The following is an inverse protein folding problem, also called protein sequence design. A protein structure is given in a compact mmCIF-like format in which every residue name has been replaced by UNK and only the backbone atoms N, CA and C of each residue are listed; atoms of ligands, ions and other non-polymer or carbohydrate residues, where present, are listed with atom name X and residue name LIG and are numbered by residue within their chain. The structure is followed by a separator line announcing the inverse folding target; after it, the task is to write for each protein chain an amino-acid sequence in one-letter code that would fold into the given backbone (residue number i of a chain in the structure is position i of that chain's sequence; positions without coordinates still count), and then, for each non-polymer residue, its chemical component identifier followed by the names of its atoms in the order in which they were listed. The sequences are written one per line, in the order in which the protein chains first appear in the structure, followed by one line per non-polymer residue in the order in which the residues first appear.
data_IF_695219333744
#
_entry.id   IF_695219333744
#
_cell.length_a   1.000
_cell.length_b   1.000
_cell.length_c   1.000
_cell.angle_alpha   90.00
_cell.angle_beta   90.00
_cell.angle_gamma   90.00
#
_symmetry.space_group_name_H-M   'P 1'
#
loop_
_entity.id
_entity.type
_entity.pdbx_description
1 polymer ?
#
# COMPACT_ATOMS: atom_id res chain seq x y z
N UNK A 1 17.51 -18.66 -14.17
CA UNK A 1 19.08 -18.42 -14.77
C UNK A 1 19.65 -19.17 -13.37
N UNK A 2 19.00 -18.74 -11.67
CA UNK A 2 19.73 -19.48 -10.38
C UNK A 2 18.74 -21.01 -10.20
N UNK A 3 17.93 -21.27 -10.82
CA UNK A 3 17.24 -22.62 -10.64
C UNK A 3 18.03 -23.95 -12.08
N UNK A 4 18.37 -23.05 -13.05
CA UNK A 4 19.43 -24.10 -14.32
C UNK A 4 20.47 -23.74 -13.49
N UNK A 5 21.51 -22.88 -12.95
CA UNK A 5 22.60 -23.12 -12.31
C UNK A 5 22.63 -23.93 -11.10
N UNK A 6 21.80 -24.40 -10.40
CA UNK A 6 21.64 -25.35 -9.09
C UNK A 6 21.71 -26.44 -9.72
N UNK A 7 20.68 -26.81 -10.78
CA UNK A 7 20.84 -27.79 -11.85
C UNK A 7 21.72 -28.61 -12.18
N UNK A 8 22.56 -27.98 -12.94
CA UNK A 8 23.85 -27.87 -13.18
C UNK A 8 25.19 -28.50 -12.38
N UNK A 9 25.13 -27.65 -10.93
CA UNK A 9 25.82 -28.33 -9.87
C UNK A 9 25.18 -29.40 -9.75
N UNK A 10 23.80 -30.44 -10.26
CA UNK A 10 23.47 -31.28 -9.36
C UNK A 10 22.85 -31.41 -7.79
N UNK A 11 22.37 -29.96 -7.60
CA UNK A 11 21.95 -30.06 -6.39
C UNK A 11 20.32 -30.35 -6.59
N UNK A 12 19.70 -31.58 -5.98
CA UNK A 12 18.43 -31.64 -5.42
C UNK A 12 18.10 -30.42 -4.84
N UNK A 13 17.49 -29.81 -5.11
CA UNK A 13 16.79 -28.52 -4.22
C UNK A 13 14.81 -29.27 -3.90
N UNK A 14 14.40 -28.57 -3.18
CA UNK A 14 12.97 -28.47 -2.91
C UNK A 14 12.39 -27.46 -3.05
N UNK A 15 11.61 -27.05 -4.31
CA UNK A 15 11.17 -25.73 -4.63
C UNK A 15 10.76 -24.70 -3.66
N UNK A 16 9.45 -25.14 -2.84
CA UNK A 16 8.95 -25.06 -1.58
C UNK A 16 9.66 -24.42 -0.58
N UNK A 17 11.13 -24.79 -0.07
CA UNK A 17 12.02 -24.38 0.53
C UNK A 17 12.73 -23.66 0.15
N UNK A 18 12.84 -23.37 -0.68
CA UNK A 18 13.81 -22.32 -1.59
C UNK A 18 12.93 -21.25 -1.70
N UNK A 19 11.54 -21.51 -2.02
CA UNK A 19 10.48 -20.24 -1.97
C UNK A 19 10.32 -19.44 -0.55
N UNK A 20 9.96 -20.53 0.66
CA UNK A 20 9.64 -20.09 2.04
C UNK A 20 11.60 -19.22 2.34
N UNK A 21 12.37 -19.72 2.18
CA UNK A 21 13.86 -19.05 2.73
C UNK A 21 13.95 -17.93 1.70
N UNK A 22 13.36 -17.93 0.82
CA UNK A 22 13.48 -16.65 0.00
C UNK A 22 12.62 -15.44 0.55
N UNK A 23 11.68 -15.86 1.02
CA UNK A 23 10.06 -14.89 1.44
C UNK A 23 11.04 -14.84 2.77
N UNK A 24 11.88 -15.61 3.66
CA UNK A 24 12.28 -15.19 4.72
C UNK A 24 13.15 -13.75 4.72
N UNK A 25 14.19 -14.00 3.86
CA UNK A 25 15.31 -13.58 3.38
C UNK A 25 14.79 -11.62 3.77
N UNK A 26 13.14 -11.69 2.90
CA UNK A 26 13.01 -10.33 2.34
C UNK A 26 12.80 -9.29 3.39
N UNK A 27 13.28 -7.99 3.31
CA UNK A 27 13.49 -6.62 3.66
C UNK A 27 12.10 -6.35 4.47
N UNK A 28 11.69 -5.88 5.66
CA UNK A 28 10.54 -5.19 6.25
C UNK A 28 9.83 -4.32 5.54
N UNK A 29 10.74 -3.26 4.62
CA UNK A 29 9.85 -2.49 3.54
C UNK A 29 8.96 -3.76 1.92
N UNK A 30 9.11 -4.91 2.26
CA UNK A 30 8.11 -5.57 1.51
C UNK A 30 6.82 -6.02 1.96
N UNK A 31 6.30 -5.29 2.98
CA UNK A 31 5.68 -5.94 4.49
C UNK A 31 4.39 -6.09 3.53
N UNK A 32 4.21 -5.36 2.62
CA UNK A 32 2.51 -5.46 2.15
C UNK A 32 3.06 -6.63 0.86
N UNK A 33 3.65 -6.15 -0.35
CA UNK A 33 4.13 -7.55 -1.25
C UNK A 33 4.22 -8.83 -0.48
N UNK A 34 4.97 -9.19 0.83
CA UNK A 34 4.83 -10.26 1.56
C UNK A 34 3.50 -10.59 1.76
N UNK A 35 2.52 -9.88 2.26
CA UNK A 35 1.14 -10.55 2.46
C UNK A 35 0.60 -11.11 1.10
N UNK A 36 0.69 -10.42 -0.26
CA UNK A 36 0.76 -11.08 -1.35
C UNK A 36 1.10 -12.39 -1.48
N UNK A 37 2.14 -12.45 -1.58
CA UNK A 37 3.22 -13.66 -1.18
C UNK A 37 2.35 -14.41 -0.74
N UNK A 38 2.33 -14.84 0.57
CA UNK A 38 1.77 -15.76 1.66
C UNK A 38 0.48 -15.96 0.55
N UNK A 39 -0.50 -14.76 0.69
CA UNK A 39 -2.05 -15.58 -0.31
C UNK A 39 -1.87 -16.71 -1.45
N UNK A 40 -0.66 -16.01 -2.34
CA UNK A 40 -0.37 -16.79 -3.65
C UNK A 40 1.16 -18.13 -3.60
N UNK A 41 1.38 -18.16 -2.29
CA UNK A 41 2.64 -19.46 -2.09
C UNK A 41 2.07 -20.65 -2.97
N UNK A 42 0.96 -21.17 -2.29
CA UNK A 42 0.20 -22.61 -2.52
C UNK A 42 0.35 -22.47 -4.27
N UNK A 43 -0.27 -21.53 -4.99
CA UNK A 43 0.04 -21.72 -6.30
C UNK A 43 0.63 -21.46 -7.45
N UNK A 44 2.44 -21.05 -6.71
CA UNK A 44 3.24 -20.11 -7.71
C UNK A 44 4.18 -20.90 -6.87
N UNK A 45 5.06 -20.86 -8.30
CA UNK A 45 6.58 -21.67 -8.68
C UNK A 45 7.32 -20.64 -8.02
N UNK A 46 8.93 -21.44 -7.93
CA UNK A 46 10.39 -20.85 -7.21
C UNK A 46 10.43 -19.44 -8.18
N UNK A 47 10.70 -20.21 -9.80
CA UNK A 47 10.91 -19.04 -10.61
C UNK A 47 9.97 -18.21 -10.89
N UNK A 48 8.63 -18.18 -10.88
CA UNK A 48 7.73 -17.05 -10.54
C UNK A 48 7.78 -16.15 -9.78
N UNK A 49 8.11 -16.36 -8.42
CA UNK A 49 8.83 -15.86 -7.11
C UNK A 49 9.57 -14.58 -7.74
N UNK A 50 10.50 -15.63 -8.18
CA UNK A 50 11.71 -14.39 -8.33
C UNK A 50 11.82 -13.60 -9.43
N UNK A 51 10.64 -13.97 -10.92
CA UNK A 51 10.50 -12.99 -11.92
C UNK A 51 9.42 -11.83 -10.70
N UNK A 52 8.68 -12.20 -10.04
CA UNK A 52 7.80 -11.04 -9.41
C UNK A 52 8.19 -10.38 -8.59
N UNK A 53 9.75 -11.10 -7.74
CA UNK A 53 10.57 -10.23 -7.27
C UNK A 53 11.24 -9.08 -7.90
N UNK A 54 11.82 -9.48 -8.94
CA UNK A 54 12.32 -8.93 -10.32
C UNK A 54 11.44 -7.28 -10.22
N UNK A 55 9.79 -7.22 -11.05
CA UNK A 55 9.29 -6.68 -11.17
C UNK A 55 9.09 -5.88 -10.00
N UNK A 56 8.93 -6.39 -8.97
CA UNK A 56 8.19 -5.23 -8.06
C UNK A 56 9.32 -4.54 -7.07
N UNK A 57 10.65 -5.13 -7.44
CA UNK A 57 11.73 -3.87 -7.06
C UNK A 57 12.20 -3.34 -8.01
N UNK A 58 12.06 -3.21 -9.18
CA UNK A 58 11.76 -1.93 -10.26
C UNK A 58 10.76 -1.32 -10.09
N UNK A 59 9.89 -1.76 -9.78
CA UNK A 59 8.70 -0.73 -9.54
C UNK A 59 8.57 -0.07 -8.48
N UNK A 60 9.63 -0.14 -7.34
CA UNK A 60 9.86 0.53 -6.01
C UNK A 60 10.97 1.58 -6.58
N UNK A 61 11.87 1.13 -7.60
CA UNK A 61 13.14 2.12 -8.04
C UNK A 61 12.40 3.12 -9.15
N UNK A 62 10.97 2.61 -9.68
CA UNK A 62 10.51 3.82 -11.02
C UNK A 62 9.71 4.86 -10.17
N UNK A 63 8.98 4.19 -9.08
CA UNK A 63 8.54 5.52 -8.48
C UNK A 63 9.28 6.35 -7.78
N UNK A 64 8.68 7.88 -7.65
CA UNK A 64 9.67 8.88 -7.63
C UNK A 64 9.08 8.36 -6.15
N UNK A 65 9.99 8.70 -4.82
CA UNK A 65 9.90 8.93 -3.38
C UNK A 65 9.18 9.92 -3.36
N UNK A 66 7.47 9.49 -3.31
CA UNK A 66 6.43 10.64 -2.62
C UNK A 66 7.25 11.51 -1.77
N UNK A 67 7.25 12.61 -1.79
CA UNK A 67 8.15 13.62 -1.33
C UNK A 67 6.69 13.64 0.25
N UNK A 68 7.37 12.98 1.29
CA UNK A 68 6.47 13.04 2.66
C UNK A 68 6.11 14.44 2.42
N UNK A 69 4.65 14.75 2.88
CA UNK A 69 4.05 15.80 2.86
C UNK A 69 4.98 17.23 3.77
N UNK A 70 5.10 17.95 2.67
CA UNK A 70 6.00 18.43 3.18
C UNK A 70 5.15 19.86 3.90
N UNK A 71 5.11 19.86 5.51
CA UNK A 71 4.56 20.74 6.47
C UNK A 71 4.55 21.87 5.79
N UNK A 72 3.14 22.43 5.44
CA UNK A 72 3.27 23.51 4.96
C UNK A 72 3.04 24.61 6.05
N UNK A 73 4.51 25.06 5.58
CA UNK A 73 5.32 26.15 6.04
C UNK A 73 3.75 27.55 5.87
N UNK A 74 2.80 27.28 6.33
CA UNK A 74 1.99 28.70 6.70
C UNK A 74 2.74 30.16 6.86
N UNK A 75 2.85 30.97 5.77
CA UNK A 75 3.49 32.28 5.30
C UNK A 75 2.80 32.99 5.85
N UNK A 76 2.68 33.39 7.12
CA UNK A 76 2.00 34.66 7.93
C UNK A 76 2.10 35.42 7.34
N UNK A 77 1.33 35.79 6.38
CA UNK A 77 1.30 37.56 5.73
C UNK A 77 0.52 38.46 6.98
N UNK A 78 1.58 39.25 7.46
CA UNK A 78 0.77 40.25 8.42
C UNK A 78 -0.21 41.78 7.73
N UNK A 79 -1.38 41.54 7.68
CA UNK A 79 -1.86 42.13 7.28
C UNK A 79 -2.31 43.30 8.33
N UNK A 80 -1.82 44.58 8.57
CA UNK A 80 -2.42 45.32 9.32
C UNK A 80 -3.27 46.27 9.04
N UNK A 81 -4.34 45.72 10.18
CA UNK A 81 -5.93 46.56 10.19
C UNK A 81 -6.55 46.71 11.36
N UNK A 82 -6.68 47.28 12.35
CA UNK A 82 -7.30 47.47 13.82
C UNK A 82 -8.81 47.70 14.46
N UNK A 83 -9.32 47.59 15.30
CA UNK A 83 -10.09 46.62 15.24
C UNK A 83 -11.64 46.78 15.86
N UNK A 84 -12.81 46.29 15.61
CA UNK A 84 -14.01 46.89 16.07
C UNK A 84 -15.27 45.70 15.85
N UNK A 85 -15.45 45.00 16.88
CA UNK A 85 -16.76 44.27 17.52
C UNK A 85 -17.43 43.20 16.81
N UNK A 86 -17.39 41.97 17.23
CA UNK A 86 -18.47 41.77 18.16
C UNK A 86 -18.39 39.90 17.31
N UNK A 87 -18.36 39.37 19.31
CA UNK A 87 -18.50 38.22 19.55
C UNK A 87 -20.19 37.62 18.55
N UNK A 88 -19.73 36.41 18.05
CA UNK A 88 -20.98 35.53 17.56
C UNK A 88 -20.57 34.43 17.42
N UNK A 89 -20.38 33.48 18.55
CA UNK A 89 -20.16 31.62 18.37
C UNK A 89 -21.04 31.51 17.44
N UNK A 90 -21.24 31.33 15.94
CA UNK A 90 -22.19 30.07 15.98
C UNK A 90 -21.28 28.98 15.29
N UNK A 91 -21.71 27.71 15.46
CA UNK A 91 -20.91 26.53 15.34
C UNK A 91 -21.37 26.29 14.33
N UNK A 92 -20.64 26.60 13.04
CA UNK A 92 -21.09 25.95 11.62
C UNK A 92 -20.23 24.67 11.54
N UNK A 93 -20.69 23.67 12.40
CA UNK A 93 -20.65 22.22 12.26
C UNK A 93 -20.83 22.16 10.61
N UNK A 94 -19.35 21.82 9.70
CA UNK A 94 -19.34 21.44 8.05
C UNK A 94 -19.66 19.98 8.64
N UNK A 95 -20.33 19.36 9.20
CA UNK A 95 -20.38 17.68 8.71
C UNK A 95 -20.38 17.98 6.68
N UNK A 96 -20.11 17.39 6.72
CA UNK A 96 -19.67 17.12 5.18
C UNK A 96 -20.71 16.10 4.96
N UNK A 97 -21.69 16.52 3.91
CA UNK A 97 -23.10 16.16 3.40
C UNK A 97 -22.53 15.05 2.82
N UNK A 98 -22.50 13.98 3.14
CA UNK A 98 -22.77 12.24 2.88
C UNK A 98 -23.78 12.63 1.60
N UNK A 99 -23.14 13.18 0.63
CA UNK A 99 -24.24 12.72 -0.28
C UNK A 99 -25.28 11.63 -0.58
N UNK A 100 -26.46 11.73 -0.19
CA UNK A 100 -27.26 10.53 -0.36
C UNK A 100 -27.42 9.69 -1.35
N UNK A 101 -27.25 8.66 -2.10
CA UNK A 101 -27.39 7.89 -2.69
C UNK A 101 -28.58 7.74 -2.77
N UNK A 102 -28.73 8.61 -4.20
CA UNK A 102 -30.26 8.15 -4.96
C UNK A 102 -30.64 7.30 -5.79
N UNK A 103 -30.26 6.07 -5.58
CA UNK A 103 -30.48 4.73 -6.39
C UNK A 103 -31.38 3.96 -5.43
N UNK A 104 -31.95 2.90 -6.17
CA UNK A 104 -32.28 1.44 -5.40
C UNK A 104 -31.53 0.41 -4.95
N UNK A 105 -30.93 0.07 -4.11
CA UNK A 105 -30.27 -0.95 -3.59
C UNK A 105 -31.00 -2.22 -3.88
N UNK A 106 -31.09 -3.17 -5.43
CA UNK A 106 -31.79 -4.97 -5.80
C UNK A 106 -30.69 -5.69 -4.86
N UNK A 107 -30.03 -5.84 -4.14
CA UNK A 107 -29.28 -6.59 -3.82
C UNK A 107 -28.48 -6.63 -2.27
N UNK A 108 -29.68 -6.09 -1.00
CA UNK A 108 -29.15 -5.53 0.22
C UNK A 108 -30.11 -6.50 0.93
N UNK A 109 -29.70 -8.32 1.25
CA UNK A 109 -29.83 -8.85 2.01
C UNK A 109 -28.69 -9.86 2.16
N UNK A 110 -28.03 -9.88 3.31
CA UNK A 110 -28.65 -10.03 5.19
C UNK A 110 -27.21 -9.72 5.75
N UNK A 111 -27.36 -8.94 6.59
CA UNK A 111 -25.89 -8.83 7.28
C UNK A 111 -26.62 -8.31 8.61
N UNK A 112 -27.39 -8.52 9.49
CA UNK A 112 -27.84 -9.31 10.90
C UNK A 112 -27.38 -10.10 11.62
N UNK A 113 -26.34 -9.98 12.92
CA UNK A 113 -26.24 -11.20 13.61
C UNK A 113 -26.59 -12.32 13.73
#
# INVERSE_FOLDING_TARGET
MILHHLDLEGLKYNEQFLAASLIEKLPPSWNEFLSYLKLKTKKMTFEELIIKLQIQEDNKKALPRERQPAEAKENLAEAKGNPSKKRKFQNDGKTQAIEKFKGNCHHCENLVT
#
